data_IF_705883666037
#
_entry.id   IF_705883666037
#
_cell.length_a   1.000
_cell.length_b   1.000
_cell.length_c   1.000
_cell.angle_alpha   90.00
_cell.angle_beta   90.00
_cell.angle_gamma   90.00
#
_symmetry.space_group_name_H-M   'P 1'
#
loop_
_entity.id
_entity.type
_entity.pdbx_description
1 polymer ?
#
# COMPACT_ATOMS: atom_id res chain seq x y z
N UNK A 1 -6.29 59.07 0.10
CA UNK A 1 -6.67 57.33 0.36
C UNK A 1 -6.44 56.19 -0.40
N UNK A 2 -7.00 56.13 -2.07
CA UNK A 2 -7.67 55.17 -2.59
C UNK A 2 -6.18 54.21 -2.98
N UNK A 3 -5.00 55.14 -2.85
CA UNK A 3 -3.78 54.57 -4.03
C UNK A 3 -2.93 53.03 -2.82
N UNK A 4 -3.40 53.74 -1.20
CA UNK A 4 -2.57 52.81 -0.47
C UNK A 4 -3.42 51.70 0.11
N UNK A 5 -4.90 51.65 -0.83
CA UNK A 5 -5.93 50.51 -0.33
C UNK A 5 -5.47 49.85 -1.78
N UNK A 6 -4.99 49.93 -2.40
CA UNK A 6 -4.65 48.96 -3.99
C UNK A 6 -3.16 48.27 -3.61
N UNK A 7 -2.29 49.03 -3.03
CA UNK A 7 -0.92 47.89 -2.96
C UNK A 7 -1.29 47.11 -1.31
N UNK A 8 -2.66 47.80 -0.68
CA UNK A 8 -2.54 46.24 0.35
C UNK A 8 -2.95 44.69 0.05
N UNK A 9 -4.06 45.25 -1.54
CA UNK A 9 -4.57 43.91 -2.24
C UNK A 9 -3.78 43.20 -3.12
N UNK A 10 -2.52 44.30 -3.31
CA UNK A 10 -1.45 43.42 -4.05
C UNK A 10 -0.50 42.17 -3.49
N UNK A 11 -0.38 42.98 -2.13
CA UNK A 11 0.46 42.09 -1.10
C UNK A 11 -0.45 41.01 -0.73
N UNK A 12 -1.13 40.97 -0.73
CA UNK A 12 -2.71 39.95 -0.21
C UNK A 12 -2.40 38.63 -1.45
N UNK A 13 -2.63 38.87 -2.69
CA UNK A 13 -2.56 38.24 -3.96
C UNK A 13 -1.17 37.68 -3.85
N UNK A 14 -0.08 37.92 -3.31
CA UNK A 14 1.25 37.74 -3.74
C UNK A 14 1.70 36.13 -2.92
N UNK A 15 0.85 36.63 -1.23
CA UNK A 15 1.31 35.44 -0.34
C UNK A 15 0.08 34.08 -0.38
N UNK A 16 -0.34 34.22 -1.19
CA UNK A 16 -1.72 32.98 -1.56
C UNK A 16 -0.94 31.93 -2.74
N UNK A 17 0.21 32.41 -3.35
CA UNK A 17 0.74 31.89 -4.77
C UNK A 17 1.92 30.79 -4.35
N UNK A 18 2.37 31.10 -3.04
CA UNK A 18 3.55 30.34 -2.29
C UNK A 18 3.07 29.05 -1.82
N UNK A 19 2.50 28.13 -1.99
CA UNK A 19 2.04 26.87 -1.45
C UNK A 19 1.85 25.86 -2.56
N UNK A 20 2.57 25.72 -3.57
CA UNK A 20 2.35 24.74 -4.57
C UNK A 20 4.29 24.59 -4.88
N UNK A 21 5.34 23.77 -3.76
CA UNK A 21 5.87 23.02 -4.44
C UNK A 21 6.15 21.81 -3.25
N UNK A 22 5.51 20.83 -2.79
CA UNK A 22 5.52 20.02 -2.52
C UNK A 22 6.21 19.08 -3.58
N UNK A 23 7.83 19.78 -3.34
CA UNK A 23 8.53 17.84 -4.39
C UNK A 23 7.81 16.77 -3.72
N UNK A 24 6.62 16.28 -4.86
CA UNK A 24 6.64 14.64 -3.88
C UNK A 24 7.82 13.53 -4.27
N UNK A 25 8.85 13.71 -3.15
CA UNK A 25 9.64 12.55 -3.21
C UNK A 25 9.14 11.47 -3.43
N UNK A 26 8.10 11.07 -3.53
CA UNK A 26 7.21 9.50 -3.78
C UNK A 26 8.63 8.86 -4.96
N UNK A 27 8.20 7.48 -4.49
CA UNK A 27 9.46 6.75 -4.90
C UNK A 27 10.28 7.07 -6.08
N UNK A 28 11.45 7.63 -4.90
CA UNK A 28 13.21 8.31 -6.12
C UNK A 28 13.81 7.13 -6.15
N UNK A 29 13.73 6.02 -4.77
CA UNK A 29 14.26 4.63 -5.72
C UNK A 29 13.06 3.76 -5.17
N UNK A 30 13.84 2.31 -6.06
CA UNK A 30 12.49 0.82 -5.89
C UNK A 30 12.39 0.87 -4.25
N UNK A 31 11.00 0.44 -4.57
CA UNK A 31 10.75 -0.22 -2.98
C UNK A 31 10.86 -1.84 -2.87
N UNK A 32 12.28 -1.67 -1.72
CA UNK A 32 12.27 -3.15 -1.49
C UNK A 32 11.51 -3.94 -0.54
N UNK A 33 11.69 -4.57 -0.68
CA UNK A 33 10.20 -5.85 -0.09
C UNK A 33 10.67 -7.42 -0.69
N UNK A 34 9.65 -8.10 0.08
CA UNK A 34 9.71 -8.86 -0.31
C UNK A 34 7.71 -9.91 -0.66
N UNK A 35 7.76 -10.50 -1.86
CA UNK A 35 6.50 -10.81 -2.39
C UNK A 35 6.45 -12.30 -2.59
N UNK A 36 5.24 -13.02 -2.18
CA UNK A 36 4.89 -14.37 -2.13
C UNK A 36 4.98 -15.68 -3.07
N UNK A 37 5.74 -14.47 -4.61
CA UNK A 37 5.01 -15.46 -5.55
C UNK A 37 6.16 -16.32 -5.95
N UNK A 38 7.32 -16.23 -5.83
CA UNK A 38 8.80 -17.02 -5.93
C UNK A 38 8.44 -18.50 -4.90
N UNK A 39 8.20 -17.67 -3.54
CA UNK A 39 8.05 -19.14 -2.96
C UNK A 39 6.84 -19.73 -2.42
N UNK A 40 5.98 -19.04 -2.61
CA UNK A 40 4.19 -20.03 -2.53
C UNK A 40 3.61 -20.08 -3.82
N UNK A 41 3.92 -19.18 -5.03
CA UNK A 41 2.82 -19.30 -5.94
C UNK A 41 1.49 -19.05 -5.45
N UNK A 42 0.60 -19.81 -6.01
CA UNK A 42 -0.55 -19.72 -5.20
C UNK A 42 -1.16 -20.14 -3.49
N UNK A 43 -0.37 -21.02 -3.25
CA UNK A 43 -0.25 -21.94 -2.48
C UNK A 43 0.26 -21.52 -0.80
N UNK A 44 -0.63 -20.08 -0.61
CA UNK A 44 -0.56 -18.99 0.35
C UNK A 44 -1.66 -18.74 1.30
N UNK A 45 -1.55 -18.10 2.74
CA UNK A 45 -2.67 -18.41 3.17
C UNK A 45 -2.02 -17.32 4.45
N UNK A 46 -2.91 -16.84 5.31
CA UNK A 46 -2.85 -15.71 6.47
C UNK A 46 -1.74 -16.14 7.43
N UNK A 47 -1.58 -17.86 7.94
CA UNK A 47 -0.30 -17.86 8.99
C UNK A 47 1.14 -17.50 8.14
N UNK A 48 1.34 -17.96 7.24
CA UNK A 48 2.49 -18.19 6.74
C UNK A 48 2.69 -16.77 6.32
N UNK A 49 1.88 -15.96 6.12
CA UNK A 49 2.31 -14.48 5.62
C UNK A 49 2.02 -13.80 7.47
N UNK A 50 1.36 -13.88 8.25
CA UNK A 50 2.34 -13.44 9.39
C UNK A 50 3.66 -14.32 9.84
N UNK A 51 4.21 -15.45 9.51
CA UNK A 51 5.34 -15.70 9.96
C UNK A 51 6.52 -14.95 9.42
N UNK A 52 6.29 -14.84 7.83
CA UNK A 52 7.14 -13.74 7.16
C UNK A 52 7.04 -12.67 7.44
N UNK A 53 6.35 -11.90 8.51
CA UNK A 53 6.26 -10.59 8.67
C UNK A 53 7.19 -11.01 9.80
N UNK A 54 6.68 -11.29 10.80
CA UNK A 54 7.51 -11.88 11.96
C UNK A 54 9.37 -12.13 11.62
N UNK A 55 9.25 -12.65 10.80
CA UNK A 55 10.86 -13.10 9.98
C UNK A 55 11.11 -12.09 9.40
N UNK A 56 10.84 -11.28 8.93
CA UNK A 56 11.46 -9.89 8.02
C UNK A 56 11.87 -8.94 9.38
N UNK A 57 10.96 -8.61 10.60
CA UNK A 57 11.26 -8.07 11.42
C UNK A 57 12.56 -8.40 12.40
N UNK A 58 12.45 -10.11 12.72
CA UNK A 58 13.79 -10.66 13.95
C UNK A 58 14.78 -10.79 12.68
N UNK A 59 14.69 -10.70 11.57
CA UNK A 59 15.80 -11.10 10.98
C UNK A 59 16.87 -9.90 10.59
N UNK A 60 16.45 -8.76 10.92
CA UNK A 60 17.07 -7.64 10.28
C UNK A 60 16.86 -6.88 9.30
N UNK A 61 15.92 -8.00 8.80
CA UNK A 61 15.38 -7.63 6.92
C UNK A 61 15.13 -5.71 6.85
N UNK A 62 14.13 -5.95 7.93
CA UNK A 62 13.31 -4.33 8.23
C UNK A 62 14.03 -3.31 8.37
N UNK A 63 15.13 -3.75 8.67
CA UNK A 63 16.37 -2.28 9.35
C UNK A 63 17.33 -2.44 8.51
N UNK A 64 18.05 -3.13 7.71
CA UNK A 64 18.04 -3.23 6.28
C UNK A 64 17.16 -2.81 5.47
N UNK A 65 16.37 -1.92 5.13
CA UNK A 65 15.26 -1.57 4.71
C UNK A 65 14.33 -2.11 3.25
N UNK A 66 13.96 -3.95 3.57
CA UNK A 66 13.27 -4.36 3.05
C UNK A 66 11.76 -4.29 3.86
N UNK A 67 11.34 -2.84 3.51
CA UNK A 67 10.04 -2.71 4.38
C UNK A 67 8.20 -3.07 3.99
N UNK A 68 8.46 -3.45 2.74
CA UNK A 68 7.54 -4.27 1.82
C UNK A 68 7.66 -5.23 2.13
N UNK A 69 5.58 -6.07 2.52
CA UNK A 69 5.62 -7.01 2.15
C UNK A 69 4.27 -7.43 1.43
N UNK A 70 4.46 -8.21 0.59
CA UNK A 70 3.73 -7.62 -0.75
C UNK A 70 2.82 -9.58 -0.43
N UNK A 71 1.65 -9.47 -0.86
CA UNK A 71 0.91 -10.99 -1.07
C UNK A 71 0.83 -10.26 -2.90
N UNK A 72 1.02 -11.60 -3.60
CA UNK A 72 1.09 -11.71 -4.78
C UNK A 72 -0.44 -12.31 -5.32
N UNK A 73 -0.90 -13.07 -6.64
CA UNK A 73 -2.40 -13.55 -6.21
C UNK A 73 -2.95 -14.28 -6.11
N UNK A 74 -3.74 -14.83 -6.01
CA UNK A 74 -4.27 -16.23 -5.32
C UNK A 74 -5.02 -15.83 -4.09
N UNK A 75 -4.95 -14.49 -3.17
CA UNK A 75 -5.43 -14.09 -2.46
C UNK A 75 -7.23 -13.99 -2.45
N UNK A 76 -7.65 -14.01 -3.77
CA UNK A 76 -8.84 -13.59 -4.19
C UNK A 76 -9.66 -15.16 -4.71
N UNK A 77 -10.99 -15.59 -4.72
CA UNK A 77 -11.99 -16.47 -5.38
C UNK A 77 -12.74 -15.59 -6.21
N UNK A 78 -12.70 -14.64 -6.35
CA UNK A 78 -13.89 -14.08 -7.46
C UNK A 78 -14.16 -12.48 -7.11
N UNK A 79 -15.39 -11.97 -7.35
CA UNK A 79 -16.54 -10.72 -7.58
C UNK A 79 -17.45 -11.33 -6.89
N UNK A 80 -18.23 -10.47 -6.53
CA UNK A 80 -19.58 -10.27 -6.21
C UNK A 80 -20.72 -9.95 -7.63
N UNK A 81 -21.83 -9.70 -6.91
CA UNK A 81 -22.81 -9.32 -8.22
C UNK A 81 -22.50 -7.37 -8.06
N UNK A 82 -21.57 -6.94 -7.17
CA UNK A 82 -21.60 -5.38 -7.21
C UNK A 82 -20.05 -5.35 -8.00
N UNK A 83 -19.42 -6.51 -7.73
CA UNK A 83 -18.02 -6.50 -8.53
C UNK A 83 -16.92 -6.13 -7.23
N UNK A 84 -17.39 -6.09 -6.03
CA UNK A 84 -16.25 -6.45 -5.24
C UNK A 84 -15.60 -7.69 -5.01
N UNK A 85 -14.27 -7.70 -4.91
CA UNK A 85 -13.57 -8.87 -4.88
C UNK A 85 -13.78 -9.43 -3.71
N UNK A 86 -13.61 -11.05 -3.61
CA UNK A 86 -14.14 -11.48 -2.68
C UNK A 86 -12.91 -12.23 -1.84
N UNK A 87 -12.63 -11.98 -0.66
CA UNK A 87 -11.44 -13.03 -0.55
C UNK A 87 -11.19 -14.43 -0.18
N UNK A 88 -10.70 -15.40 -0.34
CA UNK A 88 -10.22 -16.75 0.01
C UNK A 88 -10.41 -16.93 1.35
N UNK A 89 -11.48 -16.92 1.86
CA UNK A 89 -12.43 -16.56 3.32
C UNK A 89 -11.67 -18.10 3.92
N UNK A 90 -11.02 -19.25 3.36
CA UNK A 90 -10.27 -20.48 3.63
C UNK A 90 -8.81 -20.41 4.37
N UNK A 91 -8.35 -19.59 3.25
CA UNK A 91 -6.55 -19.01 3.17
C UNK A 91 -6.68 -17.95 4.01
N UNK A 92 -7.61 -17.18 4.33
CA UNK A 92 -7.51 -16.18 4.92
C UNK A 92 -8.72 -15.67 5.87
N UNK A 93 -8.81 -16.54 7.06
CA UNK A 93 -10.07 -16.43 7.35
C UNK A 93 -10.47 -15.02 8.57
N UNK A 94 -9.25 -14.39 8.54
CA UNK A 94 -9.65 -13.42 9.07
C UNK A 94 -9.73 -11.92 8.32
N UNK A 95 -9.63 -12.00 6.89
CA UNK A 95 -9.65 -11.06 6.03
C UNK A 95 -8.46 -10.35 5.95
N UNK A 96 -8.10 -9.67 4.75
CA UNK A 96 -7.33 -8.96 4.43
C UNK A 96 -6.69 -7.94 5.14
N UNK A 97 -7.77 -7.08 5.50
CA UNK A 97 -7.61 -5.72 6.60
C UNK A 97 -6.70 -6.82 7.86
N UNK A 98 -7.66 -7.74 8.72
CA UNK A 98 -6.21 -7.48 9.83
C UNK A 98 -5.33 -8.12 9.47
N UNK A 99 -5.41 -9.09 8.32
CA UNK A 99 -3.57 -9.49 8.21
C UNK A 99 -2.74 -8.18 7.81
N UNK A 100 -3.53 -6.69 6.99
CA UNK A 100 -2.99 -5.49 7.13
C UNK A 100 -2.28 -5.06 8.24
N UNK A 101 -3.76 -4.92 9.45
CA UNK A 101 -3.30 -4.51 10.23
C UNK A 101 -2.08 -4.98 11.34
N UNK A 102 -2.03 -6.57 11.33
CA UNK A 102 -0.88 -7.00 11.48
C UNK A 102 -0.21 -6.35 11.08
N UNK A 103 0.76 -6.93 10.06
CA UNK A 103 1.79 -6.19 9.14
C UNK A 103 1.90 -4.81 9.70
N UNK A 104 0.97 -3.84 9.60
CA UNK A 104 1.37 -2.43 10.05
C UNK A 104 2.06 -2.41 11.47
N UNK A 105 1.29 -3.45 12.26
CA UNK A 105 1.67 -3.66 13.59
C UNK A 105 3.46 -3.95 14.21
N UNK A 106 3.85 -4.53 12.95
CA UNK A 106 5.32 -4.96 12.91
C UNK A 106 6.09 -3.46 12.04
N UNK A 107 5.46 -2.49 12.00
CA UNK A 107 6.03 -1.31 11.05
C UNK A 107 6.69 -1.89 9.67
N UNK A 108 6.01 -2.63 9.14
CA UNK A 108 5.79 -3.22 7.41
C UNK A 108 4.72 -2.24 6.67
N UNK A 109 5.24 -2.05 5.58
CA UNK A 109 3.93 -1.76 4.80
C UNK A 109 3.58 -3.16 3.95
N UNK A 110 1.94 -2.71 3.34
CA UNK A 110 1.40 -4.14 3.26
C UNK A 110 1.19 -4.10 1.40
N UNK A 111 1.04 -4.55 0.90
CA UNK A 111 1.13 -4.58 -0.28
C UNK A 111 0.22 -5.90 -1.12
N UNK A 112 -0.44 -5.53 -1.83
CA UNK A 112 -1.56 -7.08 -2.71
C UNK A 112 -1.55 -6.39 -4.18
N UNK A 113 -1.30 -7.67 -5.06
CA UNK A 113 -1.46 -7.61 -6.03
C UNK A 113 -3.03 -7.75 -6.66
N UNK A 114 -3.00 -7.71 -7.84
CA UNK A 114 -4.48 -7.96 -8.45
C UNK A 114 -4.26 -7.62 -9.63
N UNK A 115 -4.35 -8.87 -11.02
CA UNK A 115 -4.52 -9.15 -12.34
C UNK A 115 -5.53 -8.13 -13.09
N UNK A 116 -5.46 -7.65 -13.97
CA UNK A 116 -6.40 -6.73 -15.03
C UNK A 116 -6.90 -7.58 -15.43
N UNK A 117 -6.08 -8.54 -15.71
CA UNK A 117 -6.59 -9.94 -17.07
C UNK A 117 -7.24 -10.88 -16.12
N UNK A 118 -7.85 -10.80 -14.95
CA UNK A 118 -8.95 -11.49 -14.06
C UNK A 118 -10.54 -10.54 -14.15
N UNK A 119 -10.65 -9.78 -14.51
CA UNK A 119 -11.91 -8.80 -15.24
C UNK A 119 -12.43 -9.34 -16.21
N UNK A 120 -11.81 -10.22 -17.17
CA UNK A 120 -11.64 -10.97 -18.82
C UNK A 120 -12.19 -12.82 -18.53
N UNK A 121 -12.29 -12.56 -17.27
CA UNK A 121 -13.04 -14.17 -16.60
C UNK A 121 -13.95 -13.85 -16.45
N UNK A 122 -15.11 -13.56 -16.37
CA UNK A 122 -16.37 -13.48 -16.07
C UNK A 122 -17.18 -13.84 -17.78
#
# INVERSE_FOLDING_TARGET
MKKRFLCLLFVVCTVISARANSTDSLALTPPMGWNSWNCFSCNINEKQIREIADLMVSTGMKDAGYEYLNIDDCWQVGRDNEGNILVDEKNFPSGIKALADYIHSKGLKFGIYSCRSEERRV
#
